data_IF_071725428333
#
_entry.id   IF_071725428333
#
_cell.length_a   1.000
_cell.length_b   1.000
_cell.length_c   1.000
_cell.angle_alpha   90.00
_cell.angle_beta   90.00
_cell.angle_gamma   90.00
#
_symmetry.space_group_name_H-M   'P 1'
#
loop_
_entity.id
_entity.type
_entity.pdbx_description
1 polymer ?
#
# COMPACT_ATOMS: atom_id res chain seq x y z
N UNK A 1 -28.12 35.17 33.72
CA UNK A 1 -26.71 35.00 33.46
C UNK A 1 -26.33 33.78 31.87
N UNK A 2 -25.89 34.29 31.09
CA UNK A 2 -25.61 33.39 29.81
C UNK A 2 -24.85 32.17 30.75
N UNK A 3 -24.96 31.24 30.52
CA UNK A 3 -23.71 29.82 30.62
C UNK A 3 -23.43 29.59 29.01
N UNK A 4 -22.44 29.64 28.85
CA UNK A 4 -21.53 29.36 27.24
C UNK A 4 -21.56 27.85 26.93
N UNK A 5 -21.96 27.54 26.00
CA UNK A 5 -21.87 26.27 25.55
C UNK A 5 -20.20 26.44 24.71
N UNK A 6 -18.84 25.92 25.42
CA UNK A 6 -17.86 25.55 24.62
C UNK A 6 -18.32 24.71 23.60
N UNK A 7 -17.81 24.55 22.46
CA UNK A 7 -17.89 23.68 21.18
C UNK A 7 -16.81 23.10 21.38
N UNK A 8 -16.33 21.74 21.57
CA UNK A 8 -15.24 21.17 21.06
C UNK A 8 -15.01 21.42 19.49
N UNK A 9 -13.72 22.15 19.35
CA UNK A 9 -13.04 21.80 18.10
C UNK A 9 -12.63 20.74 17.74
N UNK A 10 -12.52 19.95 17.17
CA UNK A 10 -11.97 18.66 16.30
C UNK A 10 -10.97 18.90 15.36
N UNK A 11 -9.41 19.48 15.88
CA UNK A 11 -8.91 19.71 15.15
C UNK A 11 -8.12 18.47 15.25
N UNK A 12 -8.05 17.71 14.20
CA UNK A 12 -7.34 16.21 13.78
C UNK A 12 -7.08 15.75 12.53
N UNK A 13 -6.05 17.18 11.54
CA UNK A 13 -5.28 16.64 10.20
C UNK A 13 -3.90 16.95 10.11
N UNK A 14 -3.19 17.75 11.21
CA UNK A 14 -2.34 18.64 11.01
C UNK A 14 -0.97 17.22 11.37
N UNK A 15 -1.33 16.26 12.68
CA UNK A 15 0.13 15.62 12.83
C UNK A 15 0.84 14.69 11.53
N UNK A 16 -0.84 14.05 10.98
CA UNK A 16 -0.47 13.02 9.70
C UNK A 16 0.36 13.58 8.61
N UNK A 17 0.28 14.90 8.20
CA UNK A 17 1.12 15.65 6.83
C UNK A 17 2.33 16.18 7.89
N UNK A 18 2.73 16.08 8.64
CA UNK A 18 3.67 16.27 9.10
C UNK A 18 5.01 15.48 9.50
N UNK A 19 4.25 13.96 10.06
CA UNK A 19 5.08 12.85 9.39
C UNK A 19 5.83 12.67 8.20
N UNK A 20 4.73 12.74 7.06
CA UNK A 20 5.43 12.37 5.85
C UNK A 20 6.66 13.59 5.46
N UNK A 21 5.84 14.62 5.52
CA UNK A 21 6.83 15.94 5.31
C UNK A 21 8.35 15.87 6.17
N UNK A 22 8.72 15.61 7.72
CA UNK A 22 9.46 15.47 8.22
C UNK A 22 10.48 14.38 7.67
N UNK A 23 9.70 13.36 7.19
CA UNK A 23 10.19 11.85 6.17
C UNK A 23 11.35 12.54 5.60
N UNK A 24 10.67 12.93 4.46
CA UNK A 24 11.05 13.94 3.05
C UNK A 24 12.01 14.86 3.01
N UNK A 25 12.18 15.66 4.07
CA UNK A 25 13.05 16.66 4.58
C UNK A 25 14.52 16.03 5.30
N UNK A 26 14.17 14.68 6.02
CA UNK A 26 15.56 13.86 6.79
C UNK A 26 16.32 13.26 4.96
N UNK A 27 15.34 12.46 4.48
CA UNK A 27 15.72 12.09 3.20
C UNK A 27 16.46 12.73 2.28
N UNK A 28 16.14 13.97 1.85
CA UNK A 28 16.91 14.86 1.33
C UNK A 28 18.18 15.48 1.92
N UNK A 29 18.02 15.29 3.07
CA UNK A 29 19.50 15.67 4.24
C UNK A 29 19.96 14.42 4.19
N UNK A 30 19.80 13.23 3.67
CA UNK A 30 20.37 11.89 3.84
C UNK A 30 21.40 12.09 2.50
N UNK A 31 22.75 11.28 3.03
CA UNK A 31 23.44 10.73 1.78
C UNK A 31 22.66 9.41 1.07
N UNK A 32 21.88 8.34 1.68
CA UNK A 32 21.04 7.85 1.35
C UNK A 32 19.51 7.99 1.12
N UNK A 33 19.02 8.99 1.23
CA UNK A 33 18.07 9.77 0.74
C UNK A 33 17.33 8.66 -1.30
N UNK A 34 18.12 9.13 -1.81
CA UNK A 34 17.34 8.99 -3.26
C UNK A 34 17.16 7.15 -2.93
N UNK A 35 17.91 6.80 -2.04
CA UNK A 35 17.80 5.16 -2.83
C UNK A 35 16.50 4.79 -1.20
N UNK A 36 16.73 5.68 -0.50
CA UNK A 36 14.89 5.22 0.35
C UNK A 36 13.64 5.49 -0.09
N UNK A 37 13.88 6.68 -0.60
CA UNK A 37 12.61 7.33 -1.68
C UNK A 37 12.43 6.29 -2.75
N UNK A 38 13.12 5.38 -3.74
CA UNK A 38 13.35 4.59 -4.56
C UNK A 38 11.95 3.16 -3.92
N UNK A 39 12.41 3.05 -2.98
CA UNK A 39 11.67 1.67 -2.28
C UNK A 39 10.60 1.49 -2.43
N UNK A 40 9.44 2.47 -2.58
CA UNK A 40 8.05 2.08 -2.64
C UNK A 40 7.43 3.76 -3.40
N UNK A 41 6.27 3.20 -4.55
CA UNK A 41 5.97 4.21 -5.41
C UNK A 41 5.48 5.21 -4.43
N UNK A 42 5.11 6.75 -4.90
CA UNK A 42 4.50 7.94 -4.40
C UNK A 42 3.36 7.77 -4.52
N UNK A 43 1.96 6.68 -4.58
CA UNK A 43 1.31 6.79 -5.43
C UNK A 43 0.23 6.54 -3.88
N UNK A 44 0.42 6.19 -2.98
CA UNK A 44 -0.59 6.40 -1.72
C UNK A 44 -0.20 7.32 -0.53
N UNK A 45 -1.57 8.39 -0.61
CA UNK A 45 -1.71 9.45 0.33
C UNK A 45 -2.35 8.94 1.83
N UNK A 46 -1.96 9.44 3.29
CA UNK A 46 -2.65 8.99 4.41
C UNK A 46 -3.61 9.07 4.28
N UNK A 47 -4.44 10.43 3.74
CA UNK A 47 -5.97 10.25 3.77
C UNK A 47 -6.90 9.18 3.40
N UNK A 48 -5.98 8.37 2.19
CA UNK A 48 -6.87 7.01 1.71
C UNK A 48 -6.70 5.75 3.05
N UNK A 49 -6.29 5.66 4.22
CA UNK A 49 -5.51 5.21 4.86
C UNK A 49 -7.27 4.61 5.35
N UNK A 50 -7.52 3.49 5.74
CA UNK A 50 -8.59 2.74 6.09
C UNK A 50 -8.89 3.28 7.75
N UNK A 51 -9.96 4.03 8.21
CA UNK A 51 -10.02 4.36 9.49
C UNK A 51 -8.57 5.20 9.96
N UNK A 52 -8.00 6.46 8.95
CA UNK A 52 -6.95 7.34 8.88
C UNK A 52 -6.80 7.88 10.22
N UNK A 53 -8.16 7.89 11.02
CA UNK A 53 -7.91 8.55 12.18
C UNK A 53 -7.39 7.39 13.75
N UNK A 54 -7.46 6.33 13.33
CA UNK A 54 -6.69 5.18 14.65
C UNK A 54 -5.58 5.35 15.03
N UNK A 55 -5.15 4.51 16.18
CA UNK A 55 -3.89 4.55 16.51
C UNK A 55 -3.40 3.51 15.31
N UNK A 56 -3.63 2.45 14.68
CA UNK A 56 -2.68 1.77 13.79
C UNK A 56 -2.19 2.41 12.50
N UNK A 57 -3.52 2.95 11.96
CA UNK A 57 -3.49 4.16 10.96
C UNK A 57 -2.26 5.39 11.31
N UNK A 58 -2.17 5.95 12.25
CA UNK A 58 -1.11 6.91 13.02
C UNK A 58 0.07 6.35 12.90
N UNK A 59 0.16 5.29 13.15
CA UNK A 59 1.62 3.88 13.67
C UNK A 59 2.03 4.07 12.61
N UNK A 60 1.60 3.33 11.22
CA UNK A 60 1.85 3.27 9.86
C UNK A 60 2.78 4.72 9.32
N UNK A 61 1.74 5.46 9.39
CA UNK A 61 2.56 7.26 8.85
C UNK A 61 3.74 7.33 9.53
N UNK A 62 3.42 7.25 10.83
CA UNK A 62 4.87 7.62 12.08
C UNK A 62 5.89 6.88 11.87
N UNK A 63 6.18 5.48 11.42
CA UNK A 63 7.07 4.36 11.09
C UNK A 63 7.79 4.20 9.95
N UNK A 64 6.27 3.79 9.15
CA UNK A 64 6.92 3.29 7.75
C UNK A 64 7.33 4.27 6.64
N UNK A 65 6.93 5.53 6.96
CA UNK A 65 7.47 6.57 5.93
C UNK A 65 8.73 7.53 6.11
N UNK A 66 9.36 7.17 7.33
CA UNK A 66 10.25 7.56 8.23
C UNK A 66 11.56 6.49 6.95
N UNK A 67 11.26 5.63 6.49
CA UNK A 67 12.50 5.27 5.39
C UNK A 67 11.73 4.99 3.76
N UNK A 68 10.96 5.40 3.65
CA UNK A 68 10.27 4.95 2.26
C UNK A 68 8.67 5.38 2.20
N UNK A 69 8.32 5.82 0.72
CA UNK A 69 6.65 6.36 0.89
C UNK A 69 6.02 5.53 1.67
N UNK A 70 4.53 5.99 1.78
CA UNK A 70 3.47 5.28 2.71
C UNK A 70 2.71 3.99 2.24
N UNK A 71 3.30 2.87 2.87
CA UNK A 71 2.63 1.53 2.51
C UNK A 71 1.33 1.39 2.24
N UNK A 72 0.71 0.97 1.68
CA UNK A 72 -0.86 0.95 1.22
C UNK A 72 -1.36 -0.96 2.32
N UNK A 73 -2.32 -0.38 2.80
CA UNK A 73 -2.33 -2.07 4.22
C UNK A 73 -2.53 -2.98 3.22
N UNK A 74 -3.39 -2.63 2.12
CA UNK A 74 -3.48 -3.67 1.06
C UNK A 74 -2.77 -3.92 -0.35
N UNK A 75 -1.02 -3.45 0.11
CA UNK A 75 -0.33 -4.16 -0.55
C UNK A 75 0.09 -5.74 -0.38
N UNK A 76 -0.31 -6.27 0.77
CA UNK A 76 -0.34 -7.86 1.34
C UNK A 76 -1.13 -8.10 1.70
N UNK A 77 -0.89 -9.55 1.69
CA UNK A 77 -2.00 -10.52 2.38
C UNK A 77 -1.79 -10.46 4.05
N UNK A 78 -3.26 -10.72 4.62
CA UNK A 78 -2.89 -10.78 6.24
C UNK A 78 -1.58 -11.58 7.09
N UNK A 79 -1.80 -12.91 5.91
CA UNK A 79 -0.55 -13.67 6.29
C UNK A 79 0.57 -13.07 5.93
N UNK A 80 1.25 -12.29 4.91
CA UNK A 80 2.51 -11.67 5.04
C UNK A 80 2.82 -10.34 6.17
N UNK A 81 2.10 -9.89 6.00
CA UNK A 81 2.05 -9.03 7.10
C UNK A 81 3.30 -9.22 8.11
N UNK A 82 2.97 -10.05 8.85
CA UNK A 82 4.15 -10.37 10.26
C UNK A 82 5.48 -10.80 9.94
N UNK A 83 5.75 -11.22 8.55
CA UNK A 83 6.93 -11.04 8.05
C UNK A 83 7.83 -10.08 7.81
N UNK A 84 6.99 -9.24 7.17
CA UNK A 84 7.15 -7.75 6.84
C UNK A 84 7.57 -7.06 7.24
N UNK A 85 6.61 -6.70 8.75
CA UNK A 85 6.81 -5.98 10.01
C UNK A 85 8.17 -6.30 10.54
N UNK A 86 8.41 -7.33 10.75
CA UNK A 86 9.00 -7.88 11.19
C UNK A 86 10.59 -7.51 10.93
N UNK A 87 10.70 -7.82 9.42
CA UNK A 87 11.88 -7.43 9.18
C UNK A 87 12.52 -5.92 8.73
N UNK A 88 10.77 -5.18 8.56
CA UNK A 88 11.46 -3.65 8.91
C UNK A 88 11.30 -3.24 10.04
N UNK A 89 11.17 -4.05 11.37
CA UNK A 89 11.60 -3.32 12.92
C UNK A 89 12.77 -3.63 12.83
N UNK A 90 13.29 -4.83 12.61
CA UNK A 90 14.86 -5.06 12.63
C UNK A 90 15.91 -4.46 11.93
N UNK A 91 15.21 -3.70 10.57
CA UNK A 91 16.17 -2.66 10.35
C UNK A 91 16.15 -1.12 10.60
N UNK A 92 14.65 -1.21 11.13
CA UNK A 92 14.55 0.11 12.05
C UNK A 92 15.69 0.11 13.33
N UNK A 93 16.33 -0.78 13.85
CA UNK A 93 16.92 -1.07 14.99
C UNK A 93 18.97 -1.02 14.52
N UNK A 94 18.62 -1.06 13.41
CA UNK A 94 19.92 -1.01 12.52
C UNK A 94 20.52 -2.32 12.57
N UNK A 95 19.29 -3.30 12.57
CA UNK A 95 19.98 -4.99 12.28
C UNK A 95 19.48 -5.42 10.75
N UNK A 96 20.33 -6.35 10.01
CA UNK A 96 19.80 -6.92 8.37
C UNK A 96 20.89 -6.88 7.84
N UNK A 97 20.40 -7.17 6.66
CA UNK A 97 21.86 -8.17 5.91
C UNK A 97 23.28 -6.82 5.22
N UNK A 98 22.43 -5.71 5.44
CA UNK A 98 23.99 -5.21 5.20
C UNK A 98 24.95 -3.95 6.31
N UNK A 99 24.72 -4.91 7.39
CA UNK A 99 25.48 -4.58 8.35
C UNK A 99 25.96 -3.04 9.03
N UNK A 100 27.14 -2.48 8.70
CA UNK A 100 27.59 -1.18 9.21
C UNK A 100 26.59 -0.47 8.49
N UNK A 101 26.33 -0.23 7.10
CA UNK A 101 25.47 0.49 6.10
C UNK A 101 24.24 0.60 6.66
N UNK A 102 23.82 -0.71 7.37
CA UNK A 102 22.15 -0.41 7.64
C UNK A 102 21.86 0.51 8.62
N UNK A 103 23.19 0.15 9.93
CA UNK A 103 23.08 1.15 10.96
C UNK A 103 23.83 2.57 10.38
N UNK A 104 24.12 2.74 9.90
CA UNK A 104 23.96 4.38 9.11
C UNK A 104 22.86 5.07 8.50
N UNK A 105 22.06 3.79 7.39
CA UNK A 105 21.03 4.34 6.53
C UNK A 105 19.99 4.98 7.79
N UNK A 106 20.45 3.83 8.84
CA UNK A 106 18.62 4.20 9.85
C UNK A 106 18.78 5.07 11.28
N UNK A 107 20.12 5.93 11.06
CA UNK A 107 20.79 6.77 12.22
C UNK A 107 19.46 7.70 12.35
N UNK A 108 18.79 7.56 13.37
CA UNK A 108 17.67 8.60 13.58
C UNK A 108 16.31 8.27 13.59
N UNK A 109 16.08 6.40 12.99
CA UNK A 109 14.97 6.07 12.71
C UNK A 109 14.46 5.68 14.01
N UNK A 110 13.44 5.92 14.59
CA UNK A 110 12.76 5.19 15.20
C UNK A 110 11.86 3.74 15.48
N UNK A 111 12.11 2.83 16.28
CA UNK A 111 11.38 1.72 16.19
C UNK A 111 10.44 1.65 16.99
N UNK A 112 8.87 1.02 16.58
CA UNK A 112 8.04 0.79 17.32
C UNK A 112 8.13 0.00 18.84
N UNK A 113 7.63 0.68 20.05
CA UNK A 113 7.40 -0.11 20.77
C UNK A 113 7.08 -1.60 21.22
N UNK A 114 6.57 -2.46 22.00
CA UNK A 114 5.96 -3.70 21.76
C UNK A 114 4.37 -3.69 21.57
N UNK A 115 4.00 -2.47 21.97
CA UNK A 115 2.90 -2.29 22.34
C UNK A 115 2.28 -2.03 21.09
N UNK A 116 3.12 -0.94 20.47
CA UNK A 116 2.98 -0.21 19.16
C UNK A 116 2.66 -0.88 18.28
N UNK A 117 4.05 -2.01 17.93
CA UNK A 117 4.22 -3.11 16.77
C UNK A 117 2.87 -3.90 16.75
N UNK A 118 2.28 -4.39 18.01
CA UNK A 118 1.22 -5.48 17.97
C UNK A 118 -0.47 -4.35 17.47
N UNK A 119 -0.32 -3.37 17.72
CA UNK A 119 -1.00 -2.43 17.14
C UNK A 119 -0.96 -1.50 15.62
N UNK A 120 0.15 -1.90 15.58
CA UNK A 120 0.49 -1.65 14.06
C UNK A 120 0.18 -2.94 13.29
N UNK A 121 0.73 -3.72 13.62
CA UNK A 121 0.11 -5.30 12.86
C UNK A 121 -0.92 -5.40 12.86
N UNK A 122 -1.74 -5.57 13.58
CA UNK A 122 -3.35 -5.60 14.28
C UNK A 122 -4.40 -5.08 12.93
N UNK A 123 -3.54 -3.50 12.84
CA UNK A 123 -4.24 -2.79 11.83
C UNK A 123 -3.95 -3.00 10.46
N UNK A 124 -2.70 -3.80 10.11
CA UNK A 124 -2.33 -3.97 8.84
C UNK A 124 -2.85 -5.39 8.17
N UNK A 125 -3.12 -6.17 9.43
CA UNK A 125 -3.80 -7.47 8.91
C UNK A 125 -5.31 -7.30 9.24
N UNK A 126 -6.05 -6.69 9.45
CA UNK A 126 -7.51 -5.87 9.42
C UNK A 126 -7.72 -5.51 8.10
N UNK A 127 -6.73 -4.74 7.48
CA UNK A 127 -6.86 -3.68 6.08
C UNK A 127 -6.24 -4.14 5.13
N UNK A 128 -5.84 -5.61 5.55
CA UNK A 128 -4.89 -6.26 4.42
C UNK A 128 -6.03 -6.21 2.96
N UNK A 129 -4.65 -7.23 1.85
CA UNK A 129 -5.06 -7.45 0.76
C UNK A 129 -6.20 -8.75 0.82
N UNK A 130 -7.27 -8.87 0.33
CA UNK A 130 -8.13 -10.31 0.00
C UNK A 130 -7.49 -11.13 -1.06
N UNK A 131 -6.52 -11.64 -1.09
CA UNK A 131 -6.66 -13.39 -1.82
C UNK A 131 -7.62 -13.73 -2.96
N UNK A 132 -7.74 -13.52 -4.13
CA UNK A 132 -8.69 -13.90 -5.00
C UNK A 132 -8.65 -15.80 -4.41
N UNK A 133 -9.94 -15.73 -4.17
CA UNK A 133 -10.10 -17.44 -4.20
C UNK A 133 -10.43 -18.26 -5.74
N UNK A 134 -9.39 -18.86 -5.80
CA UNK A 134 -9.57 -19.24 -7.35
C UNK A 134 -10.34 -20.18 -7.89
N UNK A 135 -11.24 -21.39 -7.02
CA UNK A 135 -11.97 -22.19 -7.39
C UNK A 135 -13.66 -21.33 -7.34
N UNK A 136 -13.55 -20.26 -7.13
CA UNK A 136 -14.71 -19.24 -8.00
C UNK A 136 -14.68 -18.54 -8.91
N UNK A 137 -13.16 -19.04 -9.39
CA UNK A 137 -13.21 -17.60 -11.42
C UNK A 137 -12.06 -18.70 -12.15
N UNK A 138 -12.85 -19.92 -12.11
CA UNK A 138 -12.64 -20.92 -13.44
C UNK A 138 -11.66 -20.22 -14.29
N UNK A 139 -11.98 -18.79 -14.66
CA UNK A 139 -11.27 -18.49 -15.78
C UNK A 139 -10.03 -17.78 -15.77
N UNK A 140 -9.47 -17.54 -14.77
CA UNK A 140 -7.97 -17.51 -14.27
C UNK A 140 -6.87 -18.63 -14.93
N UNK A 141 -7.74 -19.51 -15.12
CA UNK A 141 -6.93 -20.95 -15.56
C UNK A 141 -6.95 -20.64 -17.33
N UNK A 142 -7.72 -19.91 -17.96
CA UNK A 142 -7.89 -19.44 -19.25
C UNK A 142 -6.91 -18.51 -19.92
N UNK A 143 -6.95 -17.94 -21.06
CA UNK A 143 -6.16 -17.36 -21.76
C UNK A 143 -7.25 -16.14 -21.41
N UNK A 144 -8.41 -16.11 -20.88
CA UNK A 144 -9.09 -14.49 -20.38
C UNK A 144 -8.69 -14.33 -19.24
N UNK A 145 -8.12 -14.89 -18.47
CA UNK A 145 -7.60 -14.50 -17.13
C UNK A 145 -6.42 -14.01 -17.13
N UNK A 146 -5.17 -14.64 -18.03
CA UNK A 146 -3.66 -15.25 -17.92
C UNK A 146 -3.29 -13.51 -17.98
N UNK A 147 -3.89 -12.80 -18.70
CA UNK A 147 -3.33 -10.83 -18.52
C UNK A 147 -3.14 -10.97 -16.99
N UNK A 148 -4.31 -11.13 -16.53
CA UNK A 148 -4.43 -10.52 -15.29
C UNK A 148 -3.68 -11.22 -13.60
N UNK A 149 -3.76 -12.64 -14.42
CA UNK A 149 -2.91 -13.17 -13.49
C UNK A 149 -1.84 -12.90 -13.37
N UNK A 150 -1.11 -12.99 -14.51
CA UNK A 150 0.15 -12.68 -14.41
C UNK A 150 0.42 -11.21 -14.59
N UNK A 151 -0.07 -10.17 -14.82
CA UNK A 151 0.34 -8.81 -14.11
C UNK A 151 0.33 -8.82 -12.85
N UNK A 152 -1.27 -8.97 -12.23
CA UNK A 152 -0.95 -8.68 -10.86
C UNK A 152 -0.51 -9.46 -9.14
N UNK A 153 0.06 -10.74 -9.83
CA UNK A 153 0.75 -11.49 -8.62
C UNK A 153 2.24 -11.47 -9.00
N UNK A 154 2.52 -10.74 -9.90
CA UNK A 154 4.55 -10.30 -9.58
C UNK A 154 4.59 -9.59 -8.61
N UNK A 155 3.71 -8.83 -7.77
CA UNK A 155 4.77 -8.01 -6.41
C UNK A 155 3.69 -8.81 -5.04
N UNK A 156 2.48 -8.96 -5.51
CA UNK A 156 1.79 -9.64 -4.42
C UNK A 156 0.32 -10.69 -4.52
N UNK A 157 -0.07 -11.52 -3.66
CA UNK A 157 -1.40 -12.04 -3.88
C UNK A 157 -2.53 -11.41 -4.96
N UNK A 158 -3.09 -12.04 -5.64
CA UNK A 158 -4.23 -11.63 -7.10
C UNK A 158 -4.99 -11.01 -6.02
N UNK A 159 -5.66 -9.81 -6.08
CA UNK A 159 -6.41 -9.49 -5.28
C UNK A 159 -7.81 -10.04 -5.84
N UNK A 160 -9.28 -10.37 -4.98
CA UNK A 160 -10.62 -10.45 -5.34
C UNK A 160 -11.15 -9.19 -6.09
N UNK A 161 -11.89 -9.37 -7.81
CA UNK A 161 -12.64 -8.76 -8.00
C UNK A 161 -13.29 -7.94 -7.38
N UNK A 162 -13.73 -8.56 -6.42
CA UNK A 162 -15.30 -7.88 -5.55
C UNK A 162 -14.68 -6.82 -4.72
N UNK A 163 -13.37 -6.75 -4.68
CA UNK A 163 -13.04 -5.33 -3.84
C UNK A 163 -13.30 -3.81 -4.58
N UNK A 164 -13.70 -3.94 -5.58
CA UNK A 164 -14.06 -2.53 -6.20
C UNK A 164 -15.15 -2.81 -7.41
N UNK A 165 -16.02 -1.81 -7.60
CA UNK A 165 -16.86 -1.79 -9.03
C UNK A 165 -16.22 -1.99 -9.80
N UNK A 166 -17.00 -2.16 -11.32
CA UNK A 166 -16.76 -1.80 -12.15
C UNK A 166 -15.92 -0.75 -12.65
N UNK A 167 -16.23 0.38 -12.45
CA UNK A 167 -16.22 2.12 -12.42
C UNK A 167 -15.05 2.24 -11.55
N UNK A 168 -14.82 1.16 -10.57
CA UNK A 168 -13.47 1.78 -10.04
C UNK A 168 -12.17 1.11 -10.31
N UNK A 169 -12.01 -0.40 -10.92
CA UNK A 169 -11.02 -0.78 -11.43
C UNK A 169 -10.53 -0.80 -12.37
N UNK A 170 -10.75 0.10 -13.55
CA UNK A 170 -9.72 0.90 -14.71
C UNK A 170 -8.67 2.32 -13.67
N UNK A 171 -9.42 2.94 -12.54
CA UNK A 171 -8.30 3.74 -11.90
C UNK A 171 -7.59 2.85 -11.01
N UNK A 172 -7.70 1.63 -10.56
CA UNK A 172 -6.77 0.89 -9.86
C UNK A 172 -5.52 0.01 -10.77
N UNK A 173 -6.26 0.00 -12.06
CA UNK A 173 -5.38 -0.70 -13.01
C UNK A 173 -4.44 0.34 -13.37
N UNK A 174 -4.93 1.47 -13.90
CA UNK A 174 -3.33 2.77 -13.96
C UNK A 174 -2.66 2.56 -12.67
N UNK A 175 -3.36 3.05 -11.54
CA UNK A 175 -2.13 3.29 -10.71
C UNK A 175 -1.28 2.07 -10.40
N UNK A 176 -1.52 1.02 -11.00
CA UNK A 176 -1.32 -0.58 -10.86
C UNK A 176 0.44 -0.19 -11.76
N UNK A 177 -0.07 0.31 -12.97
CA UNK A 177 0.53 0.41 -14.16
C UNK A 177 2.04 1.52 -13.82
N UNK A 178 1.55 2.53 -13.02
CA UNK A 178 2.65 3.43 -12.27
C UNK A 178 3.56 2.70 -11.10
N UNK A 179 2.76 2.37 -10.82
CA UNK A 179 3.53 1.80 -9.37
C UNK A 179 4.51 0.19 -10.30
N UNK A 180 3.94 -0.26 -11.23
CA UNK A 180 4.61 -1.54 -11.62
C UNK A 180 6.18 -0.57 -12.55
N UNK A 181 5.74 -0.27 -13.34
CA UNK A 181 6.76 1.19 -13.91
C UNK A 181 8.12 1.59 -12.97
N UNK A 182 7.46 2.22 -12.00
CA UNK A 182 8.19 2.60 -10.71
C UNK A 182 8.98 0.87 -10.24
N UNK A 183 8.51 0.31 -10.02
CA UNK A 183 9.06 -0.89 -9.72
C UNK A 183 10.28 -1.91 -10.61
N UNK A 184 10.26 -1.25 -11.84
CA UNK A 184 11.08 -2.30 -13.05
C UNK A 184 10.56 -3.14 -13.07
N UNK A 185 9.17 -3.66 -12.66
CA UNK A 185 8.60 -4.89 -12.48
C UNK A 185 7.43 -4.63 -14.02
N UNK A 186 8.11 -4.17 -15.03
CA UNK A 186 7.31 -5.28 -16.47
C UNK A 186 8.66 -4.48 -17.10
N UNK A 187 8.38 -6.40 -17.78
CA UNK A 187 9.15 -6.33 -19.01
C UNK A 187 8.61 -5.37 -19.97
N UNK A 188 9.10 -3.86 -20.11
CA UNK A 188 8.41 -3.18 -21.17
C UNK A 188 6.91 -2.84 -20.90
N UNK A 189 7.17 -1.67 -20.74
CA UNK A 189 5.91 -0.88 -20.66
C UNK A 189 5.68 -0.66 -22.57
N UNK A 190 6.97 -0.52 -23.02
CA UNK A 190 7.24 -1.17 -24.46
C UNK A 190 7.22 -2.27 -24.79
N UNK A 191 6.31 -2.63 -25.88
CA UNK A 191 5.98 -3.96 -26.44
C UNK A 191 7.23 -4.49 -27.00
N UNK A 192 8.03 -5.39 -26.24
CA UNK A 192 8.56 -6.39 -26.48
C UNK A 192 8.52 -7.69 -26.94
N UNK A 193 8.35 -8.43 -28.35
CA UNK A 193 8.16 -9.13 -28.63
C UNK A 193 8.09 -10.51 -27.76
N UNK A 194 7.46 -11.44 -27.33
CA UNK A 194 7.70 -12.42 -26.56
C UNK A 194 7.86 -12.50 -24.88
N UNK A 195 7.87 -11.01 -24.94
CA UNK A 195 7.34 -10.59 -23.37
C UNK A 195 5.97 -10.54 -23.00
N UNK A 196 5.34 -11.29 -21.45
CA UNK A 196 4.09 -10.78 -21.02
C UNK A 196 4.23 -9.49 -21.05
N UNK A 197 3.38 -8.98 -21.64
CA UNK A 197 2.47 -7.51 -21.78
C UNK A 197 1.11 -7.00 -20.71
N UNK A 198 2.00 -6.02 -20.23
CA UNK A 198 0.27 -5.39 -19.18
C UNK A 198 -0.64 -5.32 -20.38
N UNK A 199 -1.79 -5.88 -20.41
CA UNK A 199 -2.88 -5.87 -21.55
C UNK A 199 -3.88 -5.28 -20.51
N UNK A 200 -3.58 -3.97 -20.36
CA UNK A 200 -5.33 -3.03 -19.85
C UNK A 200 -6.16 -3.51 -20.04
N UNK A 201 -6.99 -3.32 -21.05
CA UNK A 201 -7.72 -3.80 -21.38
C UNK A 201 -8.48 -4.68 -21.23
N UNK A 202 -7.67 -6.33 -21.19
CA UNK A 202 -8.09 -7.71 -20.62
C UNK A 202 -8.20 -7.64 -19.41
N UNK A 203 -7.20 -7.00 -18.55
CA UNK A 203 -7.58 -6.89 -17.37
C UNK A 203 -8.54 -6.16 -16.73
N UNK A 204 -9.25 -5.05 -17.29
CA UNK A 204 -10.32 -4.29 -16.59
C UNK A 204 -11.36 -5.22 -17.66
N UNK A 205 -11.59 -5.74 -18.27
CA UNK A 205 -12.98 -6.71 -18.95
C UNK A 205 -12.55 -7.84 -17.85
N UNK A 206 -11.62 -8.32 -17.43
CA UNK A 206 -12.14 -9.63 -16.35
C UNK A 206 -12.48 -9.30 -14.81
N UNK A 207 -11.96 -7.88 -14.89
CA UNK A 207 -11.78 -7.40 -13.55
C UNK A 207 -13.40 -6.67 -13.25
N UNK A 208 -13.88 -6.10 -14.47
CA UNK A 208 -15.26 -5.53 -14.69
C UNK A 208 -16.01 -6.53 -14.31
N UNK A 209 -16.41 -7.77 -15.23
CA UNK A 209 -17.17 -8.79 -14.86
C UNK A 209 -17.56 -9.66 -14.03
N UNK A 210 -16.38 -10.04 -12.82
CA UNK A 210 -16.41 -10.01 -11.44
C UNK A 210 -16.56 -9.17 -10.60
N UNK A 211 -16.48 -7.82 -11.07
CA UNK A 211 -16.50 -7.24 -10.08
C UNK A 211 -17.50 -6.87 -8.66
N UNK A 212 -17.70 -5.55 -7.80
CA UNK A 212 -18.24 -5.74 -6.49
C UNK A 212 -19.25 -4.79 -7.33
N UNK A 213 -21.14 -5.36 -7.54
CA UNK A 213 -22.01 -4.41 -7.56
C UNK A 213 -22.35 -3.15 -7.09
N UNK A 214 -21.94 -2.43 -8.36
CA UNK A 214 -22.76 -1.13 -7.34
C UNK A 214 -24.04 -0.99 -6.71
N UNK A 215 -23.45 -0.28 -5.56
CA UNK A 215 -24.78 0.28 -4.92
C UNK A 215 -25.52 1.24 -5.60
N UNK A 216 -27.03 0.15 -5.56
CA UNK A 216 -28.24 1.13 -6.31
C UNK A 216 -28.40 2.25 -4.87
N UNK A 217 -28.08 3.41 -5.54
CA UNK A 217 -28.78 4.37 -5.04
C UNK A 217 -30.63 4.40 -4.93
N UNK A 218 -30.94 4.24 -3.88
CA UNK A 218 -32.47 3.99 -3.67
C UNK A 218 -32.68 5.74 -4.20
N UNK A 219 -33.70 5.99 -5.69
CA UNK A 219 -34.00 7.24 -5.82
C UNK A 219 -35.08 7.01 -5.09
N UNK A 220 -35.61 7.77 -4.21
CA UNK A 220 -36.80 8.15 -3.33
C UNK A 220 -37.43 8.76 -4.09
#
# INVERSE_FOLDING_TARGET
MRSLLLGLLLLAPLASADEVARAKARWAQSPHGPLLERILPPTFDPAQLPRPRSLGARLVQRYCVQCHNLPNPAMHDARRWPSVVERMVLRMRGQGNLGVLMKEMMAGVEAPTEEEHRALLAYLRRYAQKAIDASRYPELATPAGESFRLACQQCHVLPDPKRHTAEEWPKVVARMQENMEWMNRVVGSAPVAGEPQLRVEEINAFLARYAKPARQTMRD
#
